data_IF_480319041781
#
_entry.id   IF_480319041781
#
_cell.length_a   1.000
_cell.length_b   1.000
_cell.length_c   1.000
_cell.angle_alpha   90.00
_cell.angle_beta   90.00
_cell.angle_gamma   90.00
#
_symmetry.space_group_name_H-M   'P 1'
#
loop_
_entity.id
_entity.type
_entity.pdbx_description
1 polymer ?
#
# COMPACT_ATOMS: atom_id res chain seq x y z
N UNK A 1 22.07 11.68 43.33
CA UNK A 1 21.85 11.32 42.06
C UNK A 1 21.49 9.78 41.77
N UNK A 2 20.19 9.61 40.98
CA UNK A 2 19.21 8.21 41.83
C UNK A 2 19.56 7.16 40.70
N UNK A 3 21.07 7.27 40.18
CA UNK A 3 21.36 5.99 39.30
C UNK A 3 20.46 5.22 38.06
N UNK A 4 19.28 6.49 37.55
CA UNK A 4 18.91 5.93 36.54
C UNK A 4 19.36 6.52 35.22
N UNK A 5 19.63 5.42 34.42
CA UNK A 5 19.37 5.81 32.70
C UNK A 5 18.05 6.30 32.11
N UNK A 6 18.31 7.53 31.33
CA UNK A 6 17.59 8.52 30.56
C UNK A 6 17.91 7.01 28.90
N UNK A 7 16.96 7.52 28.21
CA UNK A 7 16.98 6.63 26.65
C UNK A 7 17.23 5.24 26.82
N UNK A 8 16.62 4.92 27.78
CA UNK A 8 16.98 3.26 27.95
C UNK A 8 16.21 2.14 28.26
N UNK A 9 16.14 0.99 28.15
CA UNK A 9 14.86 0.26 28.00
C UNK A 9 14.80 -0.60 29.35
N UNK A 10 13.84 -0.62 30.21
CA UNK A 10 13.94 -1.72 31.39
C UNK A 10 12.57 -2.15 31.61
N UNK A 11 12.39 -3.45 32.50
CA UNK A 11 11.57 -4.36 32.13
C UNK A 11 11.23 -4.33 33.71
N UNK A 12 9.86 -4.20 33.76
CA UNK A 12 8.96 -4.35 35.05
C UNK A 12 8.57 -5.98 35.25
N UNK A 13 8.97 -6.27 36.41
CA UNK A 13 9.16 -8.00 36.25
C UNK A 13 8.20 -8.04 37.91
N UNK A 14 7.71 -7.29 38.20
CA UNK A 14 6.85 -7.51 39.45
C UNK A 14 6.35 -6.01 40.00
N UNK A 15 4.96 -6.46 40.65
CA UNK A 15 3.81 -5.48 41.20
C UNK A 15 3.25 -6.12 42.19
N UNK A 16 3.48 -5.41 42.99
CA UNK A 16 3.13 -5.60 44.75
C UNK A 16 2.69 -4.46 45.66
N UNK A 17 1.12 -4.61 46.29
CA UNK A 17 1.03 -3.97 47.13
C UNK A 17 1.64 -4.80 48.00
N UNK A 18 1.70 -3.32 49.61
CA UNK A 18 2.53 -4.30 50.91
C UNK A 18 2.27 -3.06 51.46
N UNK A 19 1.96 -3.82 53.00
CA UNK A 19 1.78 -2.95 54.08
C UNK A 19 3.02 -2.20 54.96
N UNK A 20 3.33 -1.08 54.39
CA UNK A 20 4.39 -0.19 54.97
C UNK A 20 3.57 0.68 56.19
N UNK A 21 4.04 0.29 57.53
CA UNK A 21 3.57 1.32 58.75
C UNK A 21 1.90 1.36 58.70
N UNK A 22 1.43 0.59 58.97
CA UNK A 22 -0.03 0.27 59.19
C UNK A 22 -0.81 1.09 57.39
N UNK A 23 -0.28 1.35 56.36
CA UNK A 23 -0.58 1.87 55.29
C UNK A 23 0.08 0.91 53.99
N UNK A 24 -1.36 0.79 52.84
CA UNK A 24 -0.95 0.15 51.72
C UNK A 24 -0.20 0.77 50.80
N UNK A 25 1.24 0.00 50.58
CA UNK A 25 2.38 1.19 49.37
C UNK A 25 2.48 0.19 48.34
N UNK A 26 2.11 0.64 47.12
CA UNK A 26 2.20 0.14 45.98
C UNK A 26 3.60 -0.12 45.26
N UNK A 27 4.47 -0.58 45.48
CA UNK A 27 5.66 -1.04 44.88
C UNK A 27 5.68 -1.63 43.51
N UNK A 28 7.06 -1.35 42.56
CA UNK A 28 6.96 -1.75 41.03
C UNK A 28 8.23 -2.53 41.40
N UNK A 29 8.80 -3.85 40.90
CA UNK A 29 9.79 -3.85 40.34
C UNK A 29 10.48 -3.75 38.79
N UNK A 30 11.52 -2.72 39.05
CA UNK A 30 11.93 -2.85 37.65
C UNK A 30 13.82 -3.62 37.35
N UNK A 31 14.13 -3.78 36.61
CA UNK A 31 15.33 -4.50 36.10
C UNK A 31 15.90 -3.72 35.07
N UNK A 32 17.27 -3.68 35.47
CA UNK A 32 17.83 -2.43 34.27
C UNK A 32 18.21 -4.10 33.44
N UNK A 33 18.52 -3.94 31.98
CA UNK A 33 18.72 -5.14 31.39
C UNK A 33 20.69 -5.12 31.36
N UNK A 34 21.27 -4.47 31.79
CA UNK A 34 22.81 -4.09 31.78
C UNK A 34 23.26 -5.21 33.04
N UNK A 35 21.85 -5.34 33.79
CA UNK A 35 22.57 -6.57 34.98
C UNK A 35 23.24 -5.59 36.10
N UNK A 36 23.18 -4.76 36.29
CA UNK A 36 24.14 -3.62 36.84
C UNK A 36 23.21 -2.57 36.92
N UNK A 37 24.17 -1.66 37.77
CA UNK A 37 23.44 -0.11 38.08
C UNK A 37 21.83 0.14 38.49
N UNK A 38 21.76 0.37 39.91
CA UNK A 38 20.19 -0.10 40.21
C UNK A 38 19.99 1.43 40.97
N UNK A 39 18.37 1.85 41.30
CA UNK A 39 18.19 2.65 42.12
C UNK A 39 18.48 2.75 43.05
N UNK A 40 18.89 4.07 43.81
CA UNK A 40 19.55 4.81 45.24
C UNK A 40 18.34 5.54 45.98
N UNK A 41 17.29 5.26 45.48
CA UNK A 41 16.21 6.12 46.23
C UNK A 41 15.24 5.24 46.87
N UNK A 42 14.14 5.60 47.82
CA UNK A 42 12.88 4.35 48.58
C UNK A 42 12.94 3.41 47.82
N UNK A 43 12.90 2.24 48.83
CA UNK A 43 12.70 0.71 47.98
C UNK A 43 13.70 0.14 47.65
N UNK A 44 15.08 0.74 47.15
CA UNK A 44 16.12 0.20 46.70
C UNK A 44 16.63 -0.52 47.54
N UNK A 45 17.62 -1.71 47.20
CA UNK A 45 18.30 -2.58 48.11
C UNK A 45 18.58 -2.89 49.70
N UNK A 46 19.27 -1.57 49.63
CA UNK A 46 19.54 -1.08 50.72
C UNK A 46 18.90 0.14 51.51
N UNK A 47 17.71 0.35 51.12
CA UNK A 47 16.42 0.95 51.37
C UNK A 47 16.49 1.28 53.22
N UNK A 48 16.02 1.96 54.19
CA UNK A 48 15.54 1.42 55.17
C UNK A 48 14.13 1.40 55.50
N UNK A 49 13.18 1.26 54.31
CA UNK A 49 11.87 1.18 54.63
C UNK A 49 11.65 -0.21 54.55
N UNK A 50 12.41 -1.34 54.41
CA UNK A 50 12.19 -2.77 53.85
C UNK A 50 12.39 -3.19 55.55
N UNK A 51 13.04 -1.86 56.40
CA UNK A 51 12.82 -2.84 58.00
C UNK A 51 11.24 -2.61 58.65
N UNK A 52 10.73 -1.89 58.45
CA UNK A 52 8.59 -1.56 58.24
C UNK A 52 8.11 -2.54 57.65
N UNK A 53 8.42 -3.39 56.65
CA UNK A 53 7.75 -4.22 56.34
C UNK A 53 7.74 -5.78 57.11
N UNK A 54 6.66 -6.45 56.97
CA UNK A 54 6.76 -7.94 58.10
C UNK A 54 8.13 -8.92 57.17
N UNK A 55 8.63 -9.33 58.21
CA UNK A 55 10.16 -10.30 58.31
C UNK A 55 9.33 -11.53 56.94
N UNK A 56 8.85 -11.62 56.68
CA UNK A 56 8.20 -12.93 55.60
C UNK A 56 7.69 -12.32 54.07
N UNK A 57 7.41 -11.26 54.20
CA UNK A 57 7.27 -10.41 53.17
C UNK A 57 8.29 -9.69 52.69
N UNK A 58 8.87 -9.17 53.22
CA UNK A 58 10.40 -9.01 53.24
C UNK A 58 11.77 -9.98 52.80
N UNK A 59 11.57 -10.92 53.56
CA UNK A 59 12.63 -12.10 52.60
C UNK A 59 12.01 -12.49 51.39
N UNK A 60 10.98 -12.49 51.01
CA UNK A 60 10.24 -12.70 49.45
C UNK A 60 10.29 -11.92 48.92
N UNK A 61 10.21 -9.98 48.92
CA UNK A 61 10.68 -8.98 48.04
C UNK A 61 11.87 -8.59 48.14
N UNK A 62 12.33 -8.39 49.12
CA UNK A 62 13.94 -8.02 49.46
C UNK A 62 15.06 -8.78 48.87
N UNK A 63 15.61 -8.71 47.40
CA UNK A 63 16.71 -9.51 47.27
C UNK A 63 17.99 -8.87 46.93
N UNK A 64 18.77 -8.37 48.07
CA UNK A 64 19.94 -7.74 47.78
C UNK A 64 21.02 -8.20 47.19
N UNK A 65 20.95 -8.23 45.41
CA UNK A 65 21.91 -8.39 44.89
C UNK A 65 22.36 -7.32 43.81
N UNK A 66 23.65 -7.06 43.76
CA UNK A 66 23.53 -6.15 42.35
C UNK A 66 23.57 -7.11 40.72
N UNK A 67 22.29 -7.17 40.04
CA UNK A 67 21.64 -7.57 39.35
C UNK A 67 20.59 -6.69 38.45
N UNK A 68 21.00 -5.54 38.71
CA UNK A 68 19.74 -4.55 38.77
C UNK A 68 18.63 -4.37 38.25
N UNK A 69 18.10 -5.20 39.13
CA UNK A 69 16.88 -5.51 40.12
C UNK A 69 16.13 -4.46 41.03
N UNK A 70 15.55 -3.52 41.11
CA UNK A 70 15.46 -3.32 42.14
C UNK A 70 13.71 -2.86 42.23
N UNK A 71 13.25 -2.62 43.72
CA UNK A 71 11.84 -1.90 44.05
C UNK A 71 11.90 -0.32 43.87
N UNK A 72 10.83 -0.48 43.36
CA UNK A 72 10.42 1.53 43.69
C UNK A 72 9.29 1.43 44.34
N UNK A 73 8.65 2.66 44.86
CA UNK A 73 7.53 2.93 44.68
C UNK A 73 6.56 3.24 43.76
N UNK A 74 5.55 3.32 43.34
CA UNK A 74 4.65 3.49 42.03
C UNK A 74 4.62 5.01 41.90
N UNK A 75 4.42 5.50 42.98
CA UNK A 75 4.77 6.93 42.96
C UNK A 75 5.82 7.35 42.25
N UNK A 76 7.18 6.72 42.98
CA UNK A 76 8.07 7.50 42.22
C UNK A 76 8.38 6.69 40.61
N UNK A 77 7.89 5.59 40.44
CA UNK A 77 8.08 5.16 39.03
C UNK A 77 7.27 5.99 38.03
N UNK A 78 6.16 6.61 38.44
CA UNK A 78 5.23 7.63 37.35
C UNK A 78 5.84 8.86 37.50
N UNK A 79 6.90 9.63 38.44
CA UNK A 79 7.72 10.75 37.82
C UNK A 79 8.87 10.19 37.13
N UNK A 80 9.59 9.06 37.62
CA UNK A 80 10.91 9.31 36.59
C UNK A 80 10.79 8.57 35.27
N UNK A 81 9.68 7.77 35.23
CA UNK A 81 9.00 7.06 33.53
C UNK A 81 8.04 8.05 33.06
N UNK A 82 8.33 7.75 31.44
CA UNK A 82 7.42 8.60 31.03
C UNK A 82 6.75 7.57 30.16
N UNK A 83 7.01 6.31 30.35
CA UNK A 83 6.83 5.47 28.82
C UNK A 83 6.71 3.98 30.03
N UNK A 84 5.42 3.48 29.59
CA UNK A 84 4.64 1.85 30.23
C UNK A 84 4.80 1.42 28.23
N UNK A 85 5.29 0.47 28.04
CA UNK A 85 5.18 -0.64 26.81
C UNK A 85 4.55 -1.72 27.40
N UNK A 86 3.36 -2.44 26.89
CA UNK A 86 2.61 -4.05 27.35
C UNK A 86 2.70 -4.53 26.05
N UNK A 87 3.19 -5.76 25.62
CA UNK A 87 3.09 -6.44 24.56
C UNK A 87 1.78 -7.87 25.16
N UNK A 88 0.49 -7.17 24.81
CA UNK A 88 -0.14 -8.77 25.20
C UNK A 88 -0.54 -9.99 24.07
N UNK A 89 -0.56 -10.98 24.18
CA UNK A 89 -0.71 -12.16 23.63
C UNK A 89 -1.99 -12.12 22.82
N UNK A 90 -3.39 -11.34 23.62
CA UNK A 90 -4.38 -11.01 23.21
C UNK A 90 -4.77 -9.86 23.36
N UNK A 91 -5.79 -9.01 22.43
CA UNK A 91 -6.18 -7.29 22.88
C UNK A 91 -7.02 -7.64 24.66
N UNK A 92 -7.74 -8.18 24.57
CA UNK A 92 -8.34 -8.34 26.06
C UNK A 92 -7.47 -8.65 27.50
N UNK A 93 -6.37 -8.62 27.18
CA UNK A 93 -5.53 -9.31 27.91
C UNK A 93 -4.77 -8.40 29.36
N UNK A 94 -5.25 -6.93 29.38
CA UNK A 94 -5.34 -6.23 31.01
C UNK A 94 -6.98 -5.90 31.03
N UNK A 95 -7.64 -6.26 30.31
CA UNK A 95 -9.40 -5.83 30.59
C UNK A 95 -10.51 -6.54 30.40
N UNK A 96 -10.55 -7.95 30.25
CA UNK A 96 -11.59 -9.02 30.36
C UNK A 96 -10.60 -9.79 31.45
N UNK A 97 -10.88 -10.33 32.64
CA UNK A 97 -10.70 -11.74 33.12
C UNK A 97 -10.63 -12.71 32.73
N UNK A 98 -11.52 -12.71 31.30
CA UNK A 98 -11.83 -14.40 30.66
C UNK A 98 -10.99 -13.77 29.34
N UNK A 99 -10.69 -14.89 29.05
CA UNK A 99 -9.08 -14.89 27.43
C UNK A 99 -10.90 -15.02 26.32
N UNK A 100 -10.96 -14.04 25.79
CA UNK A 100 -12.24 -13.80 24.46
C UNK A 100 -11.01 -14.22 23.08
N UNK A 101 -11.60 -15.52 22.45
CA UNK A 101 -11.29 -16.22 21.06
C UNK A 101 -11.28 -14.66 20.09
N UNK A 102 -9.78 -13.94 19.54
CA UNK A 102 -9.77 -13.25 18.89
C UNK A 102 -9.78 -13.85 17.60
N UNK A 103 -10.38 -13.57 16.06
CA UNK A 103 -10.31 -13.79 14.67
C UNK A 103 -9.23 -13.19 14.33
N UNK A 104 -8.30 -13.57 13.81
CA UNK A 104 -7.00 -12.48 12.88
C UNK A 104 -7.02 -12.46 11.87
N UNK A 105 -6.91 -11.45 10.44
CA UNK A 105 -6.52 -11.25 9.29
C UNK A 105 -5.37 -10.66 9.75
N UNK A 106 -4.45 -11.09 8.52
CA UNK A 106 -3.07 -10.53 7.95
C UNK A 106 -3.20 -10.17 6.84
N UNK A 107 -2.61 -9.03 6.66
CA UNK A 107 -2.44 -8.09 4.95
C UNK A 107 -1.49 -7.76 4.78
N UNK A 108 -0.54 -8.11 3.36
CA UNK A 108 0.61 -7.84 3.52
C UNK A 108 0.45 -6.86 2.13
N UNK A 109 0.73 -5.59 2.55
CA UNK A 109 0.60 -4.92 1.65
C UNK A 109 2.17 -3.64 1.38
N UNK A 110 2.09 -2.91 0.17
CA UNK A 110 3.09 -2.03 -0.05
C UNK A 110 2.48 -0.20 -0.66
N UNK A 111 3.60 0.48 0.15
CA UNK A 111 3.80 1.75 -0.55
C UNK A 111 5.27 1.86 -1.93
N UNK A 112 4.24 1.86 -2.93
CA UNK A 112 5.24 3.00 -3.93
C UNK A 112 5.37 3.86 -4.46
N UNK A 113 6.42 4.56 -4.78
CA UNK A 113 6.04 5.80 -5.54
C UNK A 113 5.50 6.08 -6.43
N UNK A 114 4.71 6.68 -6.93
CA UNK A 114 3.68 7.20 -8.01
C UNK A 114 2.90 5.50 -8.54
N UNK A 115 2.31 5.14 -7.09
CA UNK A 115 1.49 4.34 -7.35
C UNK A 115 0.55 4.23 -6.41
N UNK A 116 0.73 3.65 -5.09
CA UNK A 116 0.24 3.16 -3.93
C UNK A 116 0.84 3.97 -2.72
N UNK A 117 1.84 5.07 -3.04
CA UNK A 117 2.12 6.00 -1.71
C UNK A 117 1.17 7.08 -1.61
N UNK A 118 0.66 6.82 -1.65
CA UNK A 118 -0.65 8.33 -1.31
C UNK A 118 -0.53 9.54 -0.56
N UNK A 119 -0.12 8.90 0.93
CA UNK A 119 0.16 10.16 1.81
C UNK A 119 -0.93 9.71 2.59
N UNK A 120 -1.29 10.73 3.78
CA UNK A 120 -2.30 10.80 4.80
C UNK A 120 -3.35 11.67 4.06
N UNK A 121 -5.03 11.72 4.78
CA UNK A 121 -6.15 12.62 4.57
C UNK A 121 -5.80 13.77 4.16
N UNK A 122 -4.29 14.45 4.58
CA UNK A 122 -4.36 15.96 4.29
C UNK A 122 -3.59 15.96 3.04
N UNK A 123 -3.80 15.15 2.61
CA UNK A 123 -2.84 14.91 0.90
C UNK A 123 -4.15 14.57 0.31
N UNK A 124 -5.59 14.48 -0.19
CA UNK A 124 -6.73 14.53 -0.72
C UNK A 124 -6.75 14.21 -1.97
N UNK A 125 -5.59 14.90 -2.88
CA UNK A 125 -5.48 14.64 -4.29
C UNK A 125 -4.80 13.02 -4.35
N UNK A 126 -4.17 12.08 -3.35
CA UNK A 126 -3.26 11.13 -3.42
C UNK A 126 -3.92 10.14 -1.99
N UNK A 127 -4.69 10.76 -1.14
CA UNK A 127 -5.18 9.30 -0.07
C UNK A 127 -5.61 8.36 -0.68
N UNK A 128 -6.76 8.48 -1.79
CA UNK A 128 -7.39 7.76 -2.49
C UNK A 128 -6.44 6.36 -3.10
N UNK A 129 -5.19 6.44 -2.97
CA UNK A 129 -4.33 5.49 -4.30
C UNK A 129 -3.84 4.45 -3.31
N UNK A 130 -4.47 4.90 -1.98
CA UNK A 130 -3.63 4.07 -0.61
C UNK A 130 -3.90 2.44 -0.87
N UNK A 131 -3.64 1.43 -0.61
CA UNK A 131 -4.24 0.16 -0.81
C UNK A 131 -5.27 0.20 0.55
N UNK A 132 -6.42 -0.13 -0.19
CA UNK A 132 -7.69 -0.69 0.75
C UNK A 132 -8.05 -1.87 1.29
N UNK A 133 -8.81 -1.77 2.42
CA UNK A 133 -8.89 -3.09 3.31
C UNK A 133 -10.19 -2.98 3.76
N UNK A 134 -11.62 -4.10 3.24
CA UNK A 134 -12.88 -3.87 3.66
C UNK A 134 -12.75 -4.83 4.95
N UNK A 135 -13.41 -4.30 5.99
CA UNK A 135 -14.00 -5.10 7.19
C UNK A 135 -15.43 -5.10 7.54
N UNK A 136 -16.06 -6.39 7.60
CA UNK A 136 -17.11 -6.58 7.37
C UNK A 136 -17.60 -7.03 9.07
N UNK A 137 -18.28 -5.84 10.09
CA UNK A 137 -18.86 -6.28 11.39
C UNK A 137 -19.74 -6.80 11.31
N UNK A 138 -20.02 -8.31 12.07
CA UNK A 138 -21.12 -8.97 11.66
C UNK A 138 -22.01 -8.84 13.15
N UNK A 139 -21.45 -9.08 14.20
CA UNK A 139 -22.26 -9.87 15.48
C UNK A 139 -21.18 -8.64 16.71
N UNK A 140 -22.14 -8.00 17.41
CA UNK A 140 -21.71 -7.17 18.77
C UNK A 140 -20.65 -8.04 20.06
N UNK A 141 -20.38 -7.51 20.77
CA UNK A 141 -19.42 -8.53 21.21
C UNK A 141 -20.66 -8.77 22.65
N UNK A 142 -20.07 -9.90 23.26
CA UNK A 142 -20.84 -10.51 24.72
C UNK A 142 -20.40 -10.22 25.81
N UNK A 143 -20.79 -8.36 25.79
CA UNK A 143 -20.22 -7.90 27.07
C UNK A 143 -21.85 -7.32 27.81
N UNK A 144 -22.42 -8.61 29.09
CA UNK A 144 -23.33 -7.96 29.23
C UNK A 144 -23.72 -7.06 30.54
N UNK A 145 -22.37 -5.65 30.40
CA UNK A 145 -22.51 -4.42 31.52
C UNK A 145 -22.49 -3.77 30.35
N UNK A 146 -22.32 -4.17 28.64
CA UNK A 146 -22.41 -2.79 28.20
C UNK A 146 -23.78 -2.71 27.18
N UNK A 147 -24.14 -1.74 26.91
CA UNK A 147 -25.83 -1.05 26.65
C UNK A 147 -25.15 -0.90 25.20
N UNK A 148 -23.76 -0.36 24.75
CA UNK A 148 -23.21 0.10 23.55
C UNK A 148 -24.09 -1.83 22.61
N UNK A 149 -24.36 -1.35 21.28
CA UNK A 149 -24.23 -2.72 20.29
C UNK A 149 -23.27 -1.90 19.65
N UNK A 150 -21.76 -2.81 19.73
CA UNK A 150 -20.90 -2.33 19.26
C UNK A 150 -19.63 -3.50 19.18
N UNK A 151 -18.75 -3.63 18.30
CA UNK A 151 -18.10 -4.48 17.72
C UNK A 151 -16.64 -3.97 17.83
N UNK A 152 -16.28 -4.92 18.92
CA UNK A 152 -14.43 -4.56 18.76
C UNK A 152 -13.62 -5.24 17.97
N UNK A 153 -12.76 -4.32 17.83
CA UNK A 153 -11.58 -4.74 16.55
C UNK A 153 -9.96 -3.84 16.94
N UNK A 154 -9.00 -4.77 17.10
CA UNK A 154 -7.48 -3.60 16.93
C UNK A 154 -7.64 -3.47 15.61
N UNK A 155 -7.01 -2.73 15.13
CA UNK A 155 -5.82 -2.74 13.89
C UNK A 155 -4.60 -2.28 14.23
N UNK A 156 -4.11 -3.09 13.52
CA UNK A 156 -2.16 -2.99 13.59
C UNK A 156 -1.33 -3.33 12.56
N UNK A 157 -0.84 -1.49 12.29
CA UNK A 157 -0.21 -1.16 11.08
C UNK A 157 1.41 -1.07 11.50
N UNK A 158 1.79 -2.18 10.62
CA UNK A 158 3.40 -2.38 10.99
C UNK A 158 4.14 -2.47 9.57
N UNK A 159 5.08 -1.69 9.54
CA UNK A 159 6.27 -1.37 8.64
C UNK A 159 7.35 -1.96 8.49
N UNK A 160 7.43 -2.65 7.60
CA UNK A 160 8.94 -3.72 7.45
C UNK A 160 10.15 -3.44 7.07
N UNK A 161 10.90 -4.29 7.52
CA UNK A 161 12.69 -3.95 6.79
C UNK A 161 13.39 -2.44 6.92
N UNK A 162 12.40 -1.37 7.24
CA UNK A 162 13.11 -0.36 7.72
C UNK A 162 14.76 -0.59 8.60
N UNK A 163 15.03 -1.32 9.25
CA UNK A 163 16.28 -1.19 9.95
C UNK A 163 17.51 -1.85 9.13
N UNK A 164 16.76 -2.49 7.59
CA UNK A 164 18.31 -2.77 6.65
C UNK A 164 18.48 -1.01 5.95
N UNK A 165 17.35 -0.71 5.78
CA UNK A 165 17.23 1.07 5.44
C UNK A 165 18.82 1.71 5.88
N UNK A 166 18.71 1.40 7.14
CA UNK A 166 19.78 2.12 8.80
C UNK A 166 21.08 2.46 7.85
N UNK A 167 21.01 1.89 6.98
CA UNK A 167 22.54 1.52 6.64
C UNK A 167 22.80 2.76 5.50
N UNK A 168 21.82 2.79 5.00
CA UNK A 168 21.58 4.08 3.57
C UNK A 168 21.17 5.28 4.62
N UNK A 169 20.71 5.46 5.90
CA UNK A 169 20.56 6.70 6.44
C UNK A 169 18.88 6.51 6.14
N UNK A 170 18.34 5.38 5.89
CA UNK A 170 16.57 5.50 6.48
C UNK A 170 16.26 5.49 7.62
N UNK A 171 14.74 5.82 8.15
CA UNK A 171 14.51 5.93 9.42
C UNK A 171 13.31 5.23 9.55
N UNK A 172 12.17 4.81 10.23
CA UNK A 172 10.76 4.96 10.32
C UNK A 172 10.24 5.99 9.87
N UNK A 173 9.15 5.68 8.64
CA UNK A 173 8.46 6.51 8.54
C UNK A 173 7.25 7.02 9.37
N UNK A 174 6.88 8.26 9.35
CA UNK A 174 5.64 8.31 9.95
C UNK A 174 4.44 7.50 9.40
N UNK A 175 3.92 6.69 10.49
CA UNK A 175 2.62 5.64 10.04
C UNK A 175 1.21 6.21 10.48
N UNK A 176 0.18 5.76 10.05
CA UNK A 176 -1.18 5.53 10.84
C UNK A 176 -2.33 5.07 9.36
N UNK A 177 -3.41 4.60 9.52
CA UNK A 177 -4.62 4.19 9.32
C UNK A 177 -5.65 5.24 9.18
N UNK A 178 -6.26 5.24 8.44
CA UNK A 178 -7.64 5.55 8.83
C UNK A 178 -9.00 4.62 8.45
N UNK A 179 -10.35 4.77 9.50
CA UNK A 179 -11.55 3.68 8.87
C UNK A 179 -12.52 4.88 8.83
N UNK A 180 -13.18 4.15 7.35
CA UNK A 180 -14.25 4.73 7.02
C UNK A 180 -15.36 3.52 7.20
N UNK A 181 -16.97 4.10 6.81
CA UNK A 181 -18.28 3.58 6.78
C UNK A 181 -18.27 3.27 4.81
N UNK A 182 -18.44 2.27 4.98
CA UNK A 182 -18.95 1.83 3.73
C UNK A 182 -19.92 0.72 2.92
N UNK A 183 -21.11 0.95 3.77
CA UNK A 183 -22.01 0.11 3.41
C UNK A 183 -22.31 -0.28 2.04
N UNK A 184 -22.84 -1.22 1.77
CA UNK A 184 -23.35 -1.51 0.15
C UNK A 184 -22.21 -1.06 -1.11
N UNK A 185 -21.30 -1.14 -0.77
CA UNK A 185 -19.96 -0.83 -1.70
C UNK A 185 -19.50 -2.06 -2.23
N UNK A 186 -19.28 -2.17 -3.58
CA UNK A 186 -18.66 -3.28 -4.23
C UNK A 186 -17.63 -3.50 -3.69
N UNK A 187 -17.12 -4.60 -4.08
CA UNK A 187 -15.49 -4.95 -3.66
C UNK A 187 -14.60 -4.07 -4.68
N UNK A 188 -14.67 -3.00 -4.44
CA UNK A 188 -13.92 -1.84 -5.92
C UNK A 188 -12.85 -1.05 -5.23
N UNK A 189 -12.22 -1.03 -5.66
CA UNK A 189 -11.01 0.34 -5.31
C UNK A 189 -11.72 1.51 -5.20
N UNK A 190 -12.16 2.28 -3.90
CA UNK A 190 -12.53 3.74 -3.71
C UNK A 190 -11.81 4.83 -4.21
N UNK A 191 -12.65 5.72 -4.75
CA UNK A 191 -11.79 6.82 -5.33
C UNK A 191 -11.92 7.85 -4.55
N UNK A 192 -10.99 8.89 -5.11
CA UNK A 192 -10.89 10.27 -4.38
C UNK A 192 -12.45 11.28 -4.09
N UNK A 193 -13.47 11.06 -4.67
CA UNK A 193 -14.69 11.58 -4.08
C UNK A 193 -15.50 10.93 -3.36
N UNK A 194 -15.37 9.54 -3.37
CA UNK A 194 -15.81 8.96 -1.57
C UNK A 194 -15.01 9.57 -0.60
N UNK A 195 -13.57 9.81 -0.56
CA UNK A 195 -13.00 10.43 0.95
C UNK A 195 -13.60 12.09 1.04
N UNK A 196 -13.90 12.39 -0.19
CA UNK A 196 -13.94 14.07 0.22
C UNK A 196 -15.14 14.29 0.35
N UNK A 197 -16.25 13.09 0.31
CA UNK A 197 -17.53 13.47 0.98
C UNK A 197 -17.56 12.74 2.24
N UNK A 198 -17.18 11.54 2.57
CA UNK A 198 -17.34 11.13 3.79
C UNK A 198 -15.89 11.30 4.44
N UNK A 199 -16.81 11.12 6.64
CA UNK A 199 -15.09 11.70 7.41
C UNK A 199 -15.21 10.22 7.84
N UNK A 200 -14.06 9.80 8.52
CA UNK A 200 -13.30 8.77 8.93
C UNK A 200 -14.18 8.92 10.34
N UNK A 201 -14.77 7.24 10.35
CA UNK A 201 -15.45 6.92 12.07
C UNK A 201 -14.52 6.54 12.80
N UNK A 202 -13.29 6.55 12.67
CA UNK A 202 -12.24 5.90 13.55
C UNK A 202 -10.76 6.23 12.44
N UNK A 203 -9.78 6.36 13.49
CA UNK A 203 -8.29 6.40 12.99
C UNK A 203 -7.12 6.23 13.82
N UNK A 204 -5.95 5.87 13.71
CA UNK A 204 -5.07 5.85 14.50
C UNK A 204 -4.69 6.89 15.52
N UNK A 205 -4.44 6.84 16.81
CA UNK A 205 -4.23 8.08 17.83
C UNK A 205 -3.67 8.92 17.04
N UNK A 206 -2.27 8.69 16.70
CA UNK A 206 -1.48 9.57 15.85
C UNK A 206 -0.64 8.97 14.94
N UNK A 207 -0.22 9.75 13.84
CA UNK A 207 0.32 9.76 12.70
C UNK A 207 1.73 9.16 13.76
N UNK A 208 2.13 8.22 13.46
CA UNK A 208 3.60 8.27 14.56
C UNK A 208 5.28 7.42 13.79
N UNK A 209 6.29 8.06 13.89
CA UNK A 209 7.32 7.35 13.40
C UNK A 209 8.04 5.85 14.08
N UNK A 210 6.89 4.95 14.48
CA UNK A 210 7.55 3.66 15.09
C UNK A 210 7.25 2.40 14.25
N UNK A 211 8.11 1.86 14.65
CA UNK A 211 7.57 0.12 13.85
C UNK A 211 6.33 -0.19 13.56
N UNK A 212 5.40 0.02 14.85
CA UNK A 212 3.58 -0.19 14.31
C UNK A 212 3.36 0.52 15.07
N UNK A 213 2.27 0.64 14.79
CA UNK A 213 0.80 1.91 15.37
C UNK A 213 -0.55 0.93 15.28
N UNK A 214 -1.32 0.74 16.61
CA UNK A 214 -2.08 -0.12 16.93
C UNK A 214 -3.09 0.69 17.55
N UNK A 215 -3.97 0.01 17.23
CA UNK A 215 -5.49 1.25 18.22
C UNK A 215 -6.67 0.11 17.93
N UNK A 216 -7.11 -0.12 19.33
CA UNK A 216 -8.46 -0.99 19.80
C UNK A 216 -9.26 0.08 19.45
N UNK A 217 -10.72 -0.19 18.26
CA UNK A 217 -11.25 0.24 18.05
C UNK A 217 -13.08 -0.04 18.09
N UNK A 218 -13.95 0.64 18.70
CA UNK A 218 -15.48 0.13 18.49
C UNK A 218 -16.31 0.64 17.78
N UNK A 219 -17.03 0.09 16.95
CA UNK A 219 -17.76 0.77 15.80
C UNK A 219 -19.14 -0.56 16.01
N UNK A 220 -20.06 0.36 15.35
CA UNK A 220 -21.48 -0.62 15.48
C UNK A 220 -20.98 -1.67 14.22
N UNK A 221 -22.23 -2.85 13.86
CA UNK A 221 -22.19 -3.79 13.02
C UNK A 221 -22.18 -3.00 11.88
N UNK A 222 -21.46 -3.63 10.65
CA UNK A 222 -21.50 -2.63 9.41
C UNK A 222 -20.20 -2.99 8.93
N UNK A 223 -20.07 -2.54 7.19
CA UNK A 223 -19.04 -2.32 6.40
C UNK A 223 -18.15 -1.33 6.62
N UNK A 224 -16.46 -1.36 7.18
CA UNK A 224 -15.87 -0.23 6.96
C UNK A 224 -14.68 -0.83 6.06
N UNK A 225 -14.29 0.09 5.75
CA UNK A 225 -12.86 0.36 5.18
C UNK A 225 -11.29 1.00 5.81
N UNK A 226 -10.35 -0.06 5.88
CA UNK A 226 -8.84 1.00 6.46
C UNK A 226 -8.47 1.05 5.14
N UNK A 227 -7.94 2.31 5.52
CA UNK A 227 -6.53 2.81 4.34
C UNK A 227 -5.42 3.32 5.43
N UNK A 228 -4.58 1.98 5.28
CA UNK A 228 -2.93 2.42 5.79
C UNK A 228 -2.44 3.37 4.76
N UNK A 229 -1.99 4.26 5.65
CA UNK A 229 -0.86 5.35 5.14
C UNK A 229 0.40 5.49 5.70
N UNK A 230 1.40 6.11 4.86
CA UNK A 230 2.70 7.26 5.81
C UNK A 230 2.12 8.49 5.70
N UNK A 231 2.45 9.04 6.67
CA UNK A 231 2.43 10.72 6.75
C UNK A 231 2.25 11.18 4.98
N UNK A 232 3.22 11.82 4.74
CA UNK A 232 3.62 12.10 3.56
C UNK A 232 3.20 11.10 2.00
N UNK A 233 2.63 12.07 1.37
CA UNK A 233 2.72 11.16 0.08
C UNK A 233 4.34 10.81 -0.65
N UNK A 234 4.44 9.89 -1.59
CA UNK A 234 5.78 9.12 -1.71
C UNK A 234 6.56 8.59 -1.29
N UNK A 235 6.04 7.88 0.29
CA UNK A 235 7.05 7.16 0.83
C UNK A 235 7.11 5.86 0.58
N UNK A 236 7.84 5.31 0.55
CA UNK A 236 8.49 3.82 -0.14
C UNK A 236 8.35 3.06 1.00
N UNK A 237 8.09 1.95 1.57
CA UNK A 237 8.14 1.18 2.60
C UNK A 237 6.57 -0.25 2.51
N UNK A 238 7.31 -1.35 2.58
CA UNK A 238 6.44 -2.71 2.22
C UNK A 238 5.30 -2.67 4.04
N UNK A 239 4.41 -3.06 3.98
CA UNK A 239 3.89 -2.88 5.62
C UNK A 239 3.29 -4.41 5.65
N UNK A 240 2.63 -4.72 7.12
CA UNK A 240 1.68 -6.06 7.23
C UNK A 240 0.57 -5.19 7.71
N UNK A 241 -0.65 -5.04 7.67
CA UNK A 241 -1.73 -4.66 8.41
C UNK A 241 -2.41 -6.20 8.95
N UNK A 242 -2.73 -5.94 10.49
CA UNK A 242 -3.49 -6.88 10.88
C UNK A 242 -4.83 -6.84 11.60
N UNK A 243 -5.93 -6.99 11.57
CA UNK A 243 -7.12 -7.14 12.26
C UNK A 243 -7.53 -8.17 12.92
N UNK A 244 -7.22 -7.54 14.30
CA UNK A 244 -8.14 -8.86 15.36
C UNK A 244 -9.84 -8.59 15.41
N UNK A 245 -10.82 -9.14 15.10
CA UNK A 245 -11.88 -9.22 15.65
C UNK A 245 -12.29 -10.09 16.87
N UNK A 246 -13.26 -9.58 17.96
CA UNK A 246 -13.78 -10.53 19.11
C UNK A 246 -14.34 -11.38 18.23
N UNK A 247 -15.58 -11.06 17.52
CA UNK A 247 -16.65 -12.21 16.63
C UNK A 247 -16.00 -12.70 15.29
N UNK A 248 -16.44 -13.76 14.80
CA UNK A 248 -16.09 -13.86 13.23
C UNK A 248 -16.39 -12.54 12.51
N UNK A 249 -15.66 -12.06 11.40
CA UNK A 249 -15.49 -11.13 10.27
C UNK A 249 -15.03 -11.48 9.20
N UNK A 250 -15.64 -10.59 8.15
CA UNK A 250 -15.45 -11.18 6.73
C UNK A 250 -14.44 -10.31 6.32
N UNK A 251 -13.13 -10.71 6.57
CA UNK A 251 -11.50 -9.69 6.17
C UNK A 251 -12.08 -9.77 4.10
N UNK A 252 -11.81 -8.51 3.71
CA UNK A 252 -10.57 -8.09 2.12
C UNK A 252 -10.14 -7.18 1.94
N UNK A 253 -9.15 -7.52 0.98
CA UNK A 253 -8.10 -6.19 0.08
C UNK A 253 -10.10 -5.77 -0.89
N UNK A 254 -9.41 -4.43 -0.82
CA UNK A 254 -10.49 -3.70 -2.13
C UNK A 254 -9.52 -3.66 -2.70
N UNK A 255 -9.12 -3.85 -3.63
CA UNK A 255 -8.85 -3.75 -5.40
C UNK A 255 -9.74 -3.69 -6.67
N UNK A 256 -9.38 -3.35 -7.54
CA UNK A 256 -10.01 -3.89 -8.88
C UNK A 256 -9.67 -5.18 -9.33
N UNK A 257 -10.46 -6.33 -9.36
CA UNK A 257 -10.73 -7.60 -10.40
C UNK A 257 -10.21 -6.88 -12.23
N UNK A 258 -8.72 -7.96 -12.61
CA UNK A 258 -8.31 -8.24 -13.38
C UNK A 258 -9.18 -8.28 -14.88
N UNK A 259 -9.40 -7.10 -15.48
CA UNK A 259 -9.87 -7.03 -16.74
C UNK A 259 -10.08 -6.42 -17.55
N UNK A 260 -10.08 -6.52 -19.32
CA UNK A 260 -10.00 -5.73 -20.07
C UNK A 260 -11.12 -5.19 -21.28
N UNK A 261 -11.97 -4.52 -21.33
CA UNK A 261 -13.02 -4.39 -21.57
C UNK A 261 -11.96 -3.66 -23.39
N UNK A 262 -11.37 -4.51 -23.90
CA UNK A 262 -11.60 -4.23 -25.62
C UNK A 262 -12.27 -3.88 -26.18
N UNK A 263 -12.45 -3.21 -27.15
CA UNK A 263 -13.32 -3.36 -28.59
C UNK A 263 -12.96 -4.10 -29.30
N UNK A 264 -13.28 -5.22 -30.03
CA UNK A 264 -13.35 -6.17 -30.93
C UNK A 264 -12.55 -5.51 -31.57
N UNK A 265 -11.49 -5.64 -32.61
CA UNK A 265 -10.44 -5.25 -34.13
C UNK A 265 -11.96 -5.49 -34.66
N UNK A 266 -12.05 -4.05 -35.13
CA UNK A 266 -12.90 -3.78 -36.24
C UNK A 266 -12.16 -4.87 -37.38
N UNK A 267 -12.74 -5.50 -38.38
CA UNK A 267 -11.95 -6.21 -39.78
C UNK A 267 -12.20 -4.80 -40.99
N UNK A 268 -11.17 -4.14 -40.13
CA UNK A 268 -10.45 -2.85 -41.88
C UNK A 268 -10.41 -3.78 -42.49
N UNK A 269 -10.99 -3.37 -43.75
CA UNK A 269 -10.26 -4.00 -45.02
C UNK A 269 -9.90 -2.49 -45.80
N UNK A 270 -9.23 -2.66 -46.60
CA UNK A 270 -8.37 -1.24 -47.78
C UNK A 270 -9.63 -0.87 -47.83
N UNK A 271 -11.09 -1.33 -48.42
CA UNK A 271 -12.08 -0.28 -48.90
C UNK A 271 -12.50 0.67 -47.73
N UNK A 272 -12.54 0.12 -46.78
CA UNK A 272 -12.72 0.89 -45.22
C UNK A 272 -11.79 2.27 -45.20
N UNK A 273 -11.03 2.33 -45.71
CA UNK A 273 -9.96 3.21 -45.62
C UNK A 273 -9.37 4.42 -46.47
N UNK A 274 -9.70 5.72 -45.93
CA UNK A 274 -10.22 6.83 -46.61
C UNK A 274 -8.59 6.89 -47.61
N UNK A 275 -8.84 7.27 -49.10
CA UNK A 275 -8.20 7.86 -50.03
C UNK A 275 -7.20 8.68 -49.19
N UNK A 276 -7.65 9.81 -48.38
CA UNK A 276 -6.89 10.36 -48.02
C UNK A 276 -5.72 9.98 -47.08
N UNK A 277 -5.64 8.93 -46.27
CA UNK A 277 -4.93 7.81 -45.53
C UNK A 277 -3.93 7.52 -46.31
N UNK A 278 -4.54 7.01 -48.00
CA UNK A 278 -4.21 5.98 -48.34
C UNK A 278 -2.73 6.81 -49.26
N UNK A 279 -2.90 7.72 -49.62
CA UNK A 279 -2.29 8.47 -50.19
C UNK A 279 -1.05 8.98 -49.51
N UNK A 280 -1.39 9.60 -48.08
CA UNK A 280 -0.10 9.71 -46.89
C UNK A 280 0.17 8.39 -46.68
N UNK A 281 -0.20 7.05 -46.73
CA UNK A 281 0.64 5.81 -46.82
C UNK A 281 1.25 5.67 -48.05
N UNK A 282 1.16 6.44 -48.56
CA UNK A 282 1.68 5.24 -49.98
C UNK A 282 3.23 6.34 -50.48
N UNK A 283 3.15 7.85 -49.98
CA UNK A 283 4.11 8.77 -49.74
C UNK A 283 5.31 8.12 -48.56
N UNK A 284 4.45 7.53 -47.69
CA UNK A 284 5.33 7.35 -46.71
C UNK A 284 6.48 6.04 -46.53
N UNK A 285 5.55 5.16 -46.91
CA UNK A 285 6.20 3.63 -47.01
C UNK A 285 6.97 3.50 -48.07
N UNK A 286 6.73 4.46 -49.34
CA UNK A 286 8.11 4.46 -50.03
C UNK A 286 7.43 3.38 -51.56
N UNK A 287 8.34 2.62 -52.19
CA UNK A 287 8.19 1.28 -53.09
C UNK A 287 8.05 0.31 -52.75
N UNK A 288 8.16 0.07 -51.24
CA UNK A 288 7.67 -1.40 -50.79
C UNK A 288 6.41 -1.63 -50.59
N UNK A 289 5.70 -0.33 -50.47
CA UNK A 289 4.53 -0.25 -49.94
C UNK A 289 4.03 -0.62 -48.33
N UNK A 290 5.05 -1.06 -47.06
CA UNK A 290 5.35 -1.01 -46.26
C UNK A 290 6.47 -0.30 -45.43
N UNK A 291 5.83 0.00 -44.28
CA UNK A 291 6.49 1.01 -43.24
C UNK A 291 7.19 0.37 -42.55
N UNK A 292 8.72 0.30 -42.36
CA UNK A 292 9.48 -0.22 -41.43
C UNK A 292 9.90 1.07 -39.95
N UNK A 293 10.25 0.36 -39.21
CA UNK A 293 10.65 0.89 -37.85
C UNK A 293 11.13 2.62 -37.71
N UNK A 294 12.36 2.92 -38.87
CA UNK A 294 12.58 3.55 -38.72
C UNK A 294 11.44 5.03 -39.50
N UNK A 295 10.72 4.40 -40.78
CA UNK A 295 9.89 5.23 -41.20
C UNK A 295 8.84 6.04 -39.80
N UNK A 296 8.18 4.75 -39.43
CA UNK A 296 7.40 5.13 -38.39
C UNK A 296 7.75 6.03 -37.29
N UNK A 297 8.96 5.88 -36.45
CA UNK A 297 9.54 6.70 -35.98
C UNK A 297 9.46 8.03 -36.44
N UNK A 298 9.97 8.31 -37.85
CA UNK A 298 9.71 9.29 -38.40
C UNK A 298 8.88 10.23 -38.75
N UNK A 299 7.74 9.25 -39.02
CA UNK A 299 6.73 9.77 -39.24
C UNK A 299 5.63 10.18 -37.78
N UNK A 300 5.49 9.22 -36.48
CA UNK A 300 5.14 9.59 -35.51
C UNK A 300 6.10 10.63 -34.68
N UNK A 301 7.52 10.91 -34.57
CA UNK A 301 7.83 12.03 -34.27
C UNK A 301 7.27 13.52 -34.95
N UNK A 302 7.26 13.34 -36.44
CA UNK A 302 6.82 14.39 -37.13
C UNK A 302 5.29 15.02 -36.87
N UNK A 303 4.57 14.32 -36.32
CA UNK A 303 3.56 14.24 -36.03
C UNK A 303 3.33 14.79 -34.37
N UNK A 304 4.09 14.38 -33.72
CA UNK A 304 3.80 14.42 -32.12
C UNK A 304 4.83 16.04 -32.04
N UNK A 305 5.68 16.04 -32.63
CA UNK A 305 6.48 17.85 -32.50
C UNK A 305 5.26 19.11 -33.35
N UNK A 306 4.21 18.55 -33.55
CA UNK A 306 2.69 19.66 -33.79
C UNK A 306 2.53 19.75 -32.45
N UNK A 307 2.47 19.09 -31.53
CA UNK A 307 1.72 19.05 -30.15
C UNK A 307 2.41 19.52 -29.34
N UNK A 308 2.94 20.78 -29.83
CA UNK A 308 3.53 21.49 -27.74
C UNK A 308 2.86 21.45 -26.42
N UNK A 309 2.14 20.91 -26.23
CA UNK A 309 1.08 20.17 -25.35
C UNK A 309 2.05 19.00 -24.58
N UNK A 310 2.32 18.12 -25.26
CA UNK A 310 3.15 16.81 -24.83
C UNK A 310 4.36 17.51 -24.28
N UNK A 311 4.99 17.14 -23.34
CA UNK A 311 6.68 17.18 -22.55
C UNK A 311 7.05 15.41 -23.11
N UNK A 312 7.57 14.99 -24.08
CA UNK A 312 8.47 14.16 -24.89
C UNK A 312 9.60 14.28 -25.68
N UNK A 313 10.02 13.08 -25.79
CA UNK A 313 11.54 13.55 -26.56
C UNK A 313 11.21 13.07 -27.49
N UNK A 314 10.04 12.28 -28.11
CA UNK A 314 9.19 12.00 -29.28
C UNK A 314 9.23 10.14 -28.90
N UNK A 315 8.87 9.49 -30.01
CA UNK A 315 9.07 7.85 -30.19
C UNK A 315 10.30 7.43 -30.30
N UNK A 316 10.68 6.72 -29.16
CA UNK A 316 12.17 6.13 -29.43
C UNK A 316 11.94 4.84 -30.40
N UNK A 317 13.26 4.06 -30.69
CA UNK A 317 13.46 3.47 -31.64
C UNK A 317 12.78 1.69 -31.19
N UNK A 318 12.42 2.14 -29.61
CA UNK A 318 12.51 0.72 -28.98
C UNK A 318 11.12 0.73 -28.92
N UNK A 319 10.30 1.49 -29.19
CA UNK A 319 8.76 2.22 -28.99
C UNK A 319 8.33 1.73 -30.07
N UNK A 320 8.99 2.07 -31.41
CA UNK A 320 8.55 1.78 -32.38
C UNK A 320 8.90 0.35 -32.95
N UNK A 321 9.84 -0.21 -32.63
CA UNK A 321 9.89 -1.93 -32.63
C UNK A 321 8.97 -2.35 -32.16
N UNK A 322 8.79 -1.91 -31.01
CA UNK A 322 7.71 -2.90 -29.88
C UNK A 322 6.12 -2.58 -30.88
N UNK A 323 5.74 -1.43 -31.08
CA UNK A 323 4.77 -1.26 -31.77
C UNK A 323 4.51 -1.99 -32.82
N UNK A 324 5.39 -2.33 -34.20
CA UNK A 324 5.29 -3.07 -35.11
C UNK A 324 5.35 -4.44 -35.23
N UNK A 325 6.06 -5.13 -33.73
CA UNK A 325 6.14 -6.46 -33.48
C UNK A 325 4.46 -6.26 -32.90
N UNK A 326 3.91 -6.15 -31.92
CA UNK A 326 2.55 -5.98 -31.72
C UNK A 326 1.48 -5.84 -32.33
N UNK A 327 1.82 -5.08 -33.87
CA UNK A 327 0.58 -4.91 -34.84
C UNK A 327 0.89 -5.81 -35.52
N UNK A 328 2.07 -6.17 -36.48
CA UNK A 328 2.45 -7.31 -37.43
C UNK A 328 1.81 -8.73 -37.08
N UNK A 329 0.68 -8.90 -37.81
CA UNK A 329 0.18 -9.78 -37.94
C UNK A 329 0.69 -11.07 -39.26
N UNK A 330 1.44 -10.44 -40.19
CA UNK A 330 1.94 -11.13 -41.00
C UNK A 330 3.15 -11.43 -41.32
N UNK A 331 3.98 -11.47 -40.25
CA UNK A 331 5.51 -11.73 -39.81
C UNK A 331 6.56 -11.36 -40.51
N UNK A 332 5.92 -9.58 -41.35
CA UNK A 332 6.62 -9.16 -42.37
C UNK A 332 7.84 -8.00 -41.74
N UNK A 333 7.75 -8.14 -39.94
CA UNK A 333 8.46 -6.96 -39.16
C UNK A 333 8.35 -5.10 -39.50
N UNK A 334 7.38 -5.49 -40.51
CA UNK A 334 6.87 -3.79 -41.11
C UNK A 334 5.11 -3.81 -40.87
N UNK A 335 4.69 -2.71 -41.68
CA UNK A 335 3.67 -2.49 -41.01
C UNK A 335 2.55 -2.59 -42.41
N UNK A 336 1.74 -3.40 -42.57
CA UNK A 336 0.75 -2.89 -43.99
C UNK A 336 -0.18 -1.69 -43.94
N UNK A 337 -0.46 -1.66 -44.92
CA UNK A 337 -1.56 -0.22 -44.85
C UNK A 337 -2.92 -0.95 -43.95
N UNK A 338 -3.01 -1.72 -43.63
CA UNK A 338 -4.08 -2.01 -42.85
C UNK A 338 -3.79 -1.88 -41.31
N UNK A 339 -2.47 -2.48 -40.92
CA UNK A 339 -2.05 -2.37 -39.53
C UNK A 339 -1.60 -1.55 -39.28
N UNK A 340 -0.85 -0.41 -39.82
CA UNK A 340 -0.49 0.95 -39.91
C UNK A 340 -2.06 1.83 -39.40
N UNK A 341 -3.20 1.74 -40.28
CA UNK A 341 -4.27 2.44 -40.13
C UNK A 341 -4.97 2.11 -38.41
N UNK A 342 -5.24 0.80 -38.31
CA UNK A 342 -5.33 0.44 -36.92
C UNK A 342 -4.24 0.99 -35.95
N UNK A 343 -3.07 1.06 -35.92
CA UNK A 343 -2.37 1.40 -35.16
C UNK A 343 -2.57 2.84 -35.04
N UNK A 344 -2.36 3.52 -35.50
CA UNK A 344 -2.71 5.01 -36.34
C UNK A 344 -3.96 5.72 -35.60
N UNK A 345 -4.90 4.82 -35.30
CA UNK A 345 -6.24 5.44 -34.95
C UNK A 345 -6.15 4.56 -33.37
N UNK A 346 -5.47 4.00 -33.02
CA UNK A 346 -5.32 3.49 -31.40
C UNK A 346 -4.66 5.04 -31.13
N UNK A 347 -3.39 5.29 -32.14
CA UNK A 347 -2.68 6.67 -31.44
C UNK A 347 -4.06 7.40 -31.06
N UNK A 348 -4.21 7.84 -31.96
CA UNK A 348 -5.14 9.10 -31.85
C UNK A 348 -6.49 9.44 -30.80
N UNK A 349 -6.96 7.48 -30.74
CA UNK A 349 -7.75 7.52 -29.76
C UNK A 349 -6.92 8.01 -28.15
N UNK A 350 -5.88 7.45 -28.00
CA UNK A 350 -5.03 7.21 -26.67
C UNK A 350 -4.53 8.41 -26.10
N UNK A 351 -4.25 9.46 -27.28
CA UNK A 351 -3.72 11.07 -27.50
C UNK A 351 -5.07 11.53 -26.96
N UNK A 352 -6.43 11.32 -27.26
CA UNK A 352 -7.23 11.95 -26.64
C UNK A 352 -7.65 11.47 -25.19
N UNK A 353 -7.44 10.37 -24.90
CA UNK A 353 -7.42 9.86 -23.29
C UNK A 353 -5.86 10.75 -22.36
N UNK A 354 -5.19 10.79 -23.34
CA UNK A 354 -4.15 11.27 -22.47
C UNK A 354 -4.13 12.79 -22.44
N UNK A 355 -4.75 13.52 -22.57
CA UNK A 355 -5.11 14.50 -22.94
C UNK A 355 -6.15 14.95 -22.22
N UNK A 356 -7.49 14.35 -22.04
CA UNK A 356 -8.48 14.21 -21.02
C UNK A 356 -8.20 14.32 -19.44
N UNK A 357 -6.84 13.10 -18.65
CA UNK A 357 -6.24 12.82 -17.83
C UNK A 357 -4.98 13.47 -17.77
N UNK A 358 -4.49 14.40 -18.00
CA UNK A 358 -3.65 14.95 -17.82
C UNK A 358 -4.02 16.34 -16.97
N UNK A 359 -4.46 15.98 -16.00
CA UNK A 359 -5.06 17.03 -15.47
C UNK A 359 -4.34 18.24 -14.88
N UNK A 360 -3.10 18.62 -14.45
CA UNK A 360 -2.41 19.30 -14.66
C UNK A 360 -1.94 19.66 -15.32
N UNK A 361 -1.99 19.40 -16.76
CA UNK A 361 -1.48 19.79 -17.86
C UNK A 361 -0.09 19.93 -17.79
N UNK A 362 0.78 18.99 -16.95
CA UNK A 362 2.04 19.07 -16.61
C UNK A 362 2.68 18.46 -18.45
N UNK A 363 1.99 17.99 -19.09
CA UNK A 363 2.34 17.24 -20.48
C UNK A 363 2.89 15.76 -20.16
N UNK A 364 3.02 15.07 -18.89
CA UNK A 364 3.02 13.88 -18.57
C UNK A 364 2.13 13.18 -17.71
N UNK A 365 1.88 11.92 -17.79
CA UNK A 365 0.80 11.84 -16.94
C UNK A 365 1.85 11.32 -15.22
N UNK A 366 1.17 11.76 -14.29
CA UNK A 366 1.41 11.13 -13.01
C UNK A 366 0.44 9.95 -12.92
N UNK A 367 1.29 8.79 -11.59
CA UNK A 367 0.66 7.32 -11.31
C UNK A 367 -0.82 7.81 -11.32
N UNK A 368 -1.31 8.67 -10.89
CA UNK A 368 -2.61 9.04 -10.42
C UNK A 368 -3.78 8.84 -11.70
N UNK A 369 -2.89 9.71 -12.29
CA UNK A 369 -3.44 10.17 -14.34
C UNK A 369 -3.11 8.60 -14.80
N UNK A 370 -2.33 8.27 -14.69
CA UNK A 370 -2.21 6.70 -15.30
C UNK A 370 -3.38 5.55 -15.02
N UNK A 371 -3.66 5.50 -13.45
CA UNK A 371 -4.38 4.61 -13.02
C UNK A 371 -5.77 5.00 -13.44
N UNK A 372 -6.37 5.99 -14.03
CA UNK A 372 -7.51 6.55 -14.35
C UNK A 372 -7.82 6.55 -15.85
N UNK A 373 -6.58 6.53 -16.94
CA UNK A 373 -6.21 6.74 -17.77
C UNK A 373 -6.55 5.31 -18.69
N UNK A 374 -5.84 4.23 -17.89
CA UNK A 374 -5.90 2.63 -17.92
C UNK A 374 -7.47 2.42 -17.99
N UNK A 375 -8.46 2.98 -17.07
CA UNK A 375 -9.53 2.82 -16.96
C UNK A 375 -10.49 3.11 -18.06
N UNK A 376 -10.14 4.18 -18.16
CA UNK A 376 -10.35 5.07 -19.51
C UNK A 376 -10.28 4.00 -20.56
N UNK A 377 -8.94 3.49 -20.49
CA UNK A 377 -8.78 2.63 -22.20
C UNK A 377 -9.51 1.28 -21.78
N UNK A 378 -10.14 0.73 -21.11
CA UNK A 378 -10.87 -0.21 -21.28
C UNK A 378 -10.16 -1.30 -19.98
N UNK A 379 -9.10 -1.03 -19.48
CA UNK A 379 -7.67 -1.67 -18.93
C UNK A 379 -8.52 -1.37 -16.84
N UNK A 380 -8.61 -2.80 -16.50
CA UNK A 380 -8.93 -2.74 -14.92
C UNK A 380 -7.57 -3.37 -14.28
N UNK A 381 -6.84 -3.11 -13.49
CA UNK A 381 -5.62 -3.73 -13.13
C UNK A 381 -5.75 -3.56 -11.82
N UNK A 382 -5.33 -4.70 -11.17
CA UNK A 382 -5.32 -4.56 -9.45
C UNK A 382 -3.86 -3.54 -8.97
N UNK A 383 -3.56 -3.37 -7.90
CA UNK A 383 -2.48 -2.41 -7.06
C UNK A 383 -1.08 -2.76 -7.54
N UNK A 384 -0.94 -4.01 -7.61
CA UNK A 384 0.24 -4.67 -7.91
C UNK A 384 0.75 -4.63 -9.18
N UNK A 385 -0.21 -5.10 -10.32
CA UNK A 385 0.00 -4.56 -11.59
C UNK A 385 0.37 -2.92 -11.99
N UNK A 386 0.00 -2.21 -11.57
CA UNK A 386 -0.16 -0.74 -11.59
C UNK A 386 1.10 -0.21 -11.23
N UNK A 387 1.62 -0.67 -9.67
CA UNK A 387 2.91 -0.64 -9.47
C UNK A 387 4.13 -0.87 -10.63
N UNK A 388 4.00 -2.09 -11.22
CA UNK A 388 4.72 -2.49 -12.22
C UNK A 388 4.72 -2.02 -13.41
N UNK A 389 3.71 -1.17 -13.72
CA UNK A 389 3.54 -0.34 -14.70
C UNK A 389 4.27 0.91 -14.93
N UNK A 390 3.68 1.70 -13.30
CA UNK A 390 4.63 2.60 -13.28
C UNK A 390 6.13 2.99 -13.10
N UNK A 391 6.63 1.67 -12.28
CA UNK A 391 8.17 1.09 -11.98
C UNK A 391 8.79 1.00 -13.62
N UNK A 392 7.88 0.81 -14.21
CA UNK A 392 8.87 0.26 -15.74
C UNK A 392 8.67 1.56 -16.76
N UNK A 393 7.49 2.09 -16.80
CA UNK A 393 7.20 3.47 -17.58
C UNK A 393 7.39 4.86 -17.37
N UNK A 394 7.20 4.59 -16.10
CA UNK A 394 7.59 6.36 -15.44
C UNK A 394 8.97 6.63 -15.33
N UNK A 395 9.52 7.95 -15.86
CA UNK A 395 10.47 8.60 -15.76
C UNK A 395 11.45 8.84 -14.15
N UNK A 396 12.08 9.37 -14.11
CA UNK A 396 12.76 9.59 -12.85
C UNK A 396 11.94 10.46 -11.90
N UNK A 397 11.40 11.70 -12.84
CA UNK A 397 10.41 12.05 -12.47
C UNK A 397 9.17 11.15 -11.47
N UNK A 398 9.20 10.47 -11.97
CA UNK A 398 7.69 9.20 -12.14
C UNK A 398 6.83 9.87 -12.66
N UNK A 399 6.70 10.53 -13.50
CA UNK A 399 6.19 11.07 -14.71
C UNK A 399 5.68 9.96 -15.94
N UNK A 400 4.78 9.52 -16.94
CA UNK A 400 4.73 8.72 -17.91
C UNK A 400 4.66 9.71 -18.82
N UNK A 401 5.55 9.43 -19.91
CA UNK A 401 5.35 10.52 -21.52
C UNK A 401 4.35 10.14 -22.38
N UNK A 402 3.95 10.55 -23.13
CA UNK A 402 2.75 10.23 -24.12
C UNK A 402 3.97 8.90 -24.91
N UNK A 403 5.24 8.56 -25.13
CA UNK A 403 5.74 7.28 -25.90
C UNK A 403 5.52 6.38 -25.22
N UNK A 404 6.00 6.05 -23.61
CA UNK A 404 5.93 5.39 -22.64
C UNK A 404 4.35 4.60 -22.48
N UNK A 405 3.35 6.03 -22.62
CA UNK A 405 1.91 5.78 -22.62
C UNK A 405 1.31 4.79 -23.43
N UNK A 406 1.75 5.40 -24.38
CA UNK A 406 1.25 4.45 -26.07
C UNK A 406 2.00 2.65 -25.87
N UNK A 407 2.97 2.83 -25.65
CA UNK A 407 3.94 1.45 -25.16
C UNK A 407 3.15 0.04 -24.56
N UNK A 408 2.78 1.00 -23.45
CA UNK A 408 2.15 0.37 -21.97
C UNK A 408 0.90 -0.21 -22.57
N UNK A 409 0.00 0.73 -22.88
CA UNK A 409 -1.43 0.18 -23.53
C UNK A 409 -1.26 -0.97 -24.59
N UNK A 410 -0.64 -0.51 -25.71
CA UNK A 410 -0.36 -1.73 -26.64
C UNK A 410 0.10 -3.15 -25.96
N UNK A 411 1.09 -2.80 -25.37
CA UNK A 411 1.77 -4.02 -24.68
C UNK A 411 0.63 -4.94 -23.94
N UNK A 412 -0.20 -3.99 -23.13
CA UNK A 412 -1.54 -4.43 -21.95
C UNK A 412 -2.60 -5.12 -23.03
N UNK A 413 -2.80 -4.23 -23.96
CA UNK A 413 -4.05 -5.13 -25.17
C UNK A 413 -3.28 -6.73 -25.49
N UNK A 414 -2.45 -6.44 -26.22
CA UNK A 414 -1.49 -7.55 -26.59
C UNK A 414 -1.71 -8.73 -25.81
N UNK A 415 -0.94 -8.81 -24.07
CA UNK A 415 -0.94 -9.59 -23.76
C UNK A 415 -2.40 -10.43 -22.97
N UNK A 416 -3.30 -8.97 -23.04
CA UNK A 416 -4.53 -9.57 -22.40
C UNK A 416 -5.32 -10.21 -23.52
N UNK A 417 -4.61 -10.00 -25.36
CA UNK A 417 -5.83 -11.28 -25.84
C UNK A 417 -5.09 -11.83 -26.54
N UNK A 418 -3.61 -12.17 -26.05
CA UNK A 418 -3.23 -13.75 -26.16
C UNK A 418 -3.48 -14.03 -25.00
N UNK A 419 -3.36 -13.86 -23.67
CA UNK A 419 -4.04 -14.07 -22.77
C UNK A 419 -5.70 -15.15 -23.04
N UNK A 420 -6.03 -14.56 -23.44
CA UNK A 420 -8.14 -14.93 -24.22
C UNK A 420 -7.96 -15.71 -25.47
N UNK A 421 -6.90 -15.74 -26.16
CA UNK A 421 -6.74 -16.53 -27.32
C UNK A 421 -6.34 -18.20 -26.74
N UNK A 422 -5.71 -18.39 -25.76
CA UNK A 422 -5.18 -19.83 -25.00
C UNK A 422 -6.44 -19.94 -24.03
N UNK A 423 -6.97 -18.98 -23.84
CA UNK A 423 -8.05 -19.45 -22.62
C UNK A 423 -9.01 -19.21 -22.79
N UNK A 424 -9.99 -20.24 -24.06
CA UNK A 424 -11.10 -19.70 -24.81
C UNK A 424 -12.40 -20.01 -23.75
N UNK A 425 -12.11 -21.49 -23.14
CA UNK A 425 -13.08 -21.46 -22.31
C UNK A 425 -13.03 -20.79 -20.96
N UNK A 426 -12.70 -20.05 -20.62
CA UNK A 426 -12.28 -18.64 -19.64
C UNK A 426 -12.35 -19.17 -18.05
N UNK A 427 -11.42 -20.11 -17.92
CA UNK A 427 -10.89 -20.76 -16.80
C UNK A 427 -10.25 -19.76 -16.03
N UNK A 428 -9.55 -19.17 -16.45
CA UNK A 428 -8.79 -18.13 -15.62
C UNK A 428 -7.15 -18.34 -15.77
N UNK A 429 -6.92 -19.68 -16.78
CA UNK A 429 -5.76 -20.69 -16.46
C UNK A 429 -4.95 -20.58 -17.66
N UNK A 430 -3.79 -20.30 -18.38
CA UNK A 430 -3.52 -20.28 -19.40
C UNK A 430 -2.22 -21.48 -19.64
N UNK A 431 -2.12 -22.54 -20.32
CA UNK A 431 -1.24 -23.43 -20.55
C UNK A 431 -0.41 -23.55 -21.74
N UNK A 432 1.04 -23.19 -21.69
CA UNK A 432 2.20 -23.18 -22.71
C UNK A 432 3.12 -24.13 -22.36
N UNK A 433 4.05 -24.35 -23.70
CA UNK A 433 5.13 -24.72 -23.81
C UNK A 433 6.09 -24.23 -23.62
N UNK A 434 7.25 -24.48 -23.73
CA UNK A 434 8.51 -23.43 -23.60
C UNK A 434 8.82 -22.29 -24.73
N UNK A 435 8.77 -23.24 -26.26
CA UNK A 435 8.40 -22.09 -27.44
C UNK A 435 7.30 -21.55 -26.94
N UNK A 436 6.35 -21.61 -26.87
CA UNK A 436 5.22 -20.64 -26.49
C UNK A 436 5.35 -19.70 -26.00
N UNK A 437 5.87 -19.56 -25.06
CA UNK A 437 6.75 -18.84 -23.82
C UNK A 437 7.57 -17.85 -24.27
N UNK A 438 8.46 -18.44 -25.36
CA UNK A 438 9.76 -17.61 -25.31
C UNK A 438 9.12 -16.67 -26.39
N UNK A 439 8.53 -17.52 -27.30
CA UNK A 439 7.48 -16.64 -28.57
C UNK A 439 7.04 -15.43 -28.05
N UNK A 440 5.99 -15.62 -26.93
CA UNK A 440 5.39 -14.30 -26.66
C UNK A 440 6.24 -13.30 -25.36
N UNK A 441 7.00 -14.07 -24.95
CA UNK A 441 7.73 -12.85 -23.79
C UNK A 441 8.89 -12.04 -24.77
N UNK A 442 9.73 -13.00 -25.80
CA UNK A 442 10.92 -12.04 -27.17
C UNK A 442 10.00 -11.46 -27.96
N UNK A 443 9.00 -11.63 -28.53
CA UNK A 443 7.83 -10.98 -29.52
C UNK A 443 6.76 -10.01 -28.92
N UNK A 444 6.10 -10.03 -27.75
CA UNK A 444 5.30 -8.96 -27.04
C UNK A 444 5.86 -8.37 -25.80
#
# INVERSE_FOLDING_TARGET
FKKLVKGHAYSVTAFRDVNYRGQQEQLIRIRNPWGQVEWTGAWSDGSSEWNNIDPDEREELQLKMEDGEFWMSFRDFMREFSRLEICNLTPDALTKDELSRWHTQVFEGTWRRGSTAGGCRNHPATFWINPQFKIKLLEEDDDPGDDEVACSFLVALMQKHRRRERRVGGDMHTIGFAVYEAQGMQNVHLKKDFFLRNQSRARSETFINLREVSNQIRLPPGEYIVVPSTFEPHKEADFVLRVFTEKQSDTAELDEEISADLADEEEITEDDIEDSFKNMFQQLAGEDMEISVFELRTILNRVIARHKDLKTDGFSLDSCRNMVNLMDKDGSARLGLVEFQILWNKIRSWLTIFRQYDLDKSGTMSSYEMRMALESAGFKLNNKLHQVVVARYADNEMGVDFDNFVCCLLKLETMFRFFRSMDPEGTGTAVMNLSEWLLLTMCG
#
